data_IF_985511938649
#
_entry.id   IF_985511938649
#
_cell.length_a   1.000
_cell.length_b   1.000
_cell.length_c   1.000
_cell.angle_alpha   90.00
_cell.angle_beta   90.00
_cell.angle_gamma   90.00
#
_symmetry.space_group_name_H-M   'P 1'
#
loop_
_entity.id
_entity.type
_entity.pdbx_description
1 polymer ?
#
# COMPACT_ATOMS: atom_id res chain seq x y z
N UNK A 1 -31.34 -55.92 -7.68
CA UNK A 1 -31.38 -57.02 -7.07
C UNK A 1 -30.23 -57.14 -6.38
N UNK A 2 -29.59 -56.39 -4.71
CA UNK A 2 -29.49 -57.30 -3.16
C UNK A 2 -27.80 -57.82 -3.93
N UNK A 3 -26.74 -56.83 -3.22
CA UNK A 3 -26.66 -56.63 -1.99
C UNK A 3 -26.08 -58.25 -1.73
N UNK A 4 -24.37 -58.57 -0.87
CA UNK A 4 -24.33 -58.75 0.35
C UNK A 4 -22.63 -59.03 0.25
N UNK A 5 -21.90 -58.35 0.98
CA UNK A 5 -21.73 -58.32 2.66
C UNK A 5 -21.04 -59.17 3.00
N UNK A 6 -19.78 -58.91 3.40
CA UNK A 6 -19.25 -59.40 4.84
C UNK A 6 -18.27 -60.60 4.39
N UNK A 7 -17.27 -61.31 5.24
CA UNK A 7 -16.29 -60.75 6.46
C UNK A 7 -15.31 -61.95 6.62
N UNK A 8 -13.92 -60.72 7.42
CA UNK A 8 -13.26 -61.42 8.54
C UNK A 8 -12.69 -62.61 8.75
N UNK A 9 -11.63 -62.76 8.87
CA UNK A 9 -10.41 -63.35 10.10
C UNK A 9 -10.54 -64.67 10.07
N UNK A 10 -8.71 -65.19 9.23
CA UNK A 10 -8.03 -65.69 10.15
C UNK A 10 -6.49 -64.95 9.16
N UNK A 11 -5.45 -64.81 10.17
CA UNK A 11 -5.01 -66.16 10.79
C UNK A 11 -3.78 -65.59 11.81
N UNK A 12 -3.55 -65.68 13.06
CA UNK A 12 -2.68 -65.18 14.26
C UNK A 12 -1.42 -65.54 14.17
N UNK A 13 -0.23 -65.03 14.63
CA UNK A 13 0.99 -65.36 15.16
C UNK A 13 2.03 -65.43 14.31
N UNK A 14 2.49 -64.40 14.92
CA UNK A 14 3.86 -64.43 15.60
C UNK A 14 4.50 -62.74 15.94
N UNK A 15 4.71 -62.58 17.19
CA UNK A 15 5.69 -62.26 17.97
C UNK A 15 6.90 -61.42 16.89
N UNK A 16 7.11 -60.15 17.38
CA UNK A 16 7.95 -59.43 18.81
C UNK A 16 7.60 -58.14 19.04
N UNK A 17 8.01 -58.03 20.53
CA UNK A 17 7.87 -56.96 21.35
C UNK A 17 9.29 -56.13 20.58
N UNK A 18 8.93 -54.81 20.35
CA UNK A 18 10.26 -53.76 20.41
C UNK A 18 9.19 -52.38 20.92
N UNK A 19 9.12 -52.08 22.25
CA UNK A 19 8.46 -50.91 22.70
C UNK A 19 9.76 -49.82 22.42
N UNK A 20 9.55 -48.72 21.00
CA UNK A 20 10.38 -47.72 21.38
C UNK A 20 9.47 -47.04 21.72
N UNK A 21 9.90 -46.65 23.19
CA UNK A 21 8.82 -45.40 23.53
C UNK A 21 9.64 -44.34 23.28
N UNK A 22 8.56 -43.80 22.04
CA UNK A 22 8.78 -42.34 21.82
C UNK A 22 8.67 -41.11 22.46
N UNK A 23 9.03 -40.79 23.31
CA UNK A 23 9.42 -39.37 24.23
C UNK A 23 8.96 -38.61 22.85
N UNK A 24 7.40 -38.14 22.86
CA UNK A 24 7.64 -37.21 21.82
C UNK A 24 7.62 -36.12 22.95
N UNK A 25 8.42 -34.89 23.21
CA UNK A 25 8.96 -33.90 23.90
C UNK A 25 8.60 -32.69 22.69
N UNK A 26 7.17 -32.11 23.02
CA UNK A 26 6.59 -31.18 22.82
C UNK A 26 8.16 -30.37 22.72
N UNK A 27 8.75 -29.97 21.02
CA UNK A 27 9.46 -28.70 21.26
C UNK A 27 8.82 -27.59 21.17
N UNK A 28 7.95 -26.62 22.29
CA UNK A 28 7.62 -25.59 22.84
C UNK A 28 8.55 -24.48 22.12
N UNK A 29 8.39 -24.15 20.12
CA UNK A 29 9.20 -23.45 20.16
C UNK A 29 8.38 -22.07 20.50
N UNK A 30 9.07 -21.75 21.35
CA UNK A 30 8.64 -19.73 21.86
C UNK A 30 8.96 -19.31 20.37
N UNK A 31 8.12 -19.47 19.52
CA UNK A 31 8.39 -18.26 18.87
C UNK A 31 8.18 -16.67 19.36
N UNK A 32 9.71 -16.35 19.15
CA UNK A 32 9.88 -15.04 19.87
C UNK A 32 9.55 -14.23 19.17
N UNK A 33 8.45 -13.49 19.45
CA UNK A 33 7.69 -12.08 18.82
C UNK A 33 8.80 -10.84 19.27
N UNK A 34 9.19 -10.76 18.15
CA UNK A 34 10.38 -9.48 17.94
C UNK A 34 9.36 -8.64 17.73
N UNK A 35 9.11 -7.86 18.91
CA UNK A 35 8.73 -6.84 19.56
C UNK A 35 9.08 -5.65 18.48
N UNK A 36 8.44 -5.57 17.09
CA UNK A 36 8.30 -4.44 16.27
C UNK A 36 8.69 -3.44 16.76
N UNK A 37 9.64 -2.32 17.36
CA UNK A 37 9.42 -1.44 18.41
C UNK A 37 8.30 -0.40 17.81
N UNK A 38 7.38 -0.25 18.80
CA UNK A 38 6.09 0.38 18.25
C UNK A 38 6.60 1.91 18.38
N UNK A 39 7.14 2.23 18.21
CA UNK A 39 7.67 3.74 18.40
C UNK A 39 7.89 4.35 17.20
N UNK A 40 7.55 4.06 15.86
CA UNK A 40 7.86 4.62 14.85
C UNK A 40 6.36 4.89 13.95
N UNK A 41 5.39 4.39 14.76
CA UNK A 41 3.62 4.37 14.23
C UNK A 41 2.95 5.45 14.33
N UNK A 42 3.51 6.65 15.01
CA UNK A 42 3.14 8.03 15.04
C UNK A 42 4.09 9.21 14.56
N UNK A 43 4.45 9.10 13.06
CA UNK A 43 5.38 10.26 12.91
C UNK A 43 4.24 10.83 11.98
N UNK A 44 4.34 11.98 12.29
CA UNK A 44 3.80 13.23 11.56
C UNK A 44 4.32 13.07 9.83
N UNK A 45 2.99 13.22 8.99
CA UNK A 45 3.55 13.44 7.84
C UNK A 45 3.87 15.24 7.61
N UNK A 46 5.26 14.19 6.97
CA UNK A 46 6.25 16.34 6.46
C UNK A 46 5.42 17.09 5.54
N UNK A 47 5.71 18.07 5.58
CA UNK A 47 5.44 19.27 4.25
C UNK A 47 6.77 18.65 3.21
N UNK A 48 6.25 18.72 2.01
CA UNK A 48 7.30 19.10 1.15
C UNK A 48 8.24 20.10 0.95
N UNK A 49 9.38 20.35 0.87
CA UNK A 49 10.34 22.03 0.48
C UNK A 49 9.85 22.51 -0.74
N UNK A 50 9.37 21.25 -1.96
CA UNK A 50 8.74 22.10 -2.99
C UNK A 50 7.11 22.26 -3.19
N UNK A 51 6.49 21.51 -1.70
CA UNK A 51 5.00 22.02 -1.57
C UNK A 51 4.07 21.39 -2.89
N UNK A 52 3.55 22.20 -3.38
CA UNK A 52 2.66 22.12 -4.52
C UNK A 52 3.00 22.13 -5.58
N UNK A 53 3.77 22.24 -5.82
CA UNK A 53 4.62 22.84 -7.90
C UNK A 53 4.26 23.61 -8.12
N UNK A 54 4.43 23.99 -9.34
CA UNK A 54 4.21 24.57 -10.53
C UNK A 54 2.74 23.83 -11.23
N UNK A 55 2.11 22.41 -10.57
CA UNK A 55 1.96 21.66 -11.94
C UNK A 55 0.36 20.91 -11.37
N UNK A 56 -0.17 21.50 -10.13
CA UNK A 56 -1.20 21.27 -9.57
C UNK A 56 -2.87 21.80 -10.40
N UNK A 57 -3.58 20.88 -11.02
CA UNK A 57 -4.58 21.50 -11.47
C UNK A 57 -5.63 21.45 -10.73
N UNK A 58 -6.68 22.38 -10.22
CA UNK A 58 -7.75 21.82 -9.87
C UNK A 58 -8.80 21.41 -10.14
N UNK A 59 -9.49 21.00 -8.85
CA UNK A 59 -10.79 20.37 -9.68
C UNK A 59 -10.73 18.89 -10.17
N UNK A 60 -9.94 18.35 -9.64
CA UNK A 60 -9.73 16.73 -10.90
C UNK A 60 -10.86 16.00 -10.47
N UNK A 61 -11.37 15.05 -11.55
CA UNK A 61 -11.85 14.06 -11.25
C UNK A 61 -12.39 13.08 -10.09
N UNK A 62 -13.30 12.70 -9.50
CA UNK A 62 -13.04 11.70 -8.37
C UNK A 62 -13.14 10.28 -8.76
N UNK A 63 -12.14 9.60 -8.83
CA UNK A 63 -11.74 7.87 -8.83
C UNK A 63 -12.99 7.33 -8.26
N UNK A 64 -13.62 6.19 -9.52
CA UNK A 64 -14.64 5.53 -8.96
C UNK A 64 -14.44 3.96 -8.64
N UNK A 65 -12.89 3.92 -9.34
CA UNK A 65 -12.33 2.36 -9.43
C UNK A 65 -11.27 2.43 -9.15
N UNK A 66 -10.72 3.50 -8.13
CA UNK A 66 -9.38 3.13 -7.28
C UNK A 66 -8.53 3.35 -8.79
N UNK A 67 -8.52 3.20 -9.64
CA UNK A 67 -7.40 3.81 -10.88
C UNK A 67 -7.06 5.13 -11.42
N UNK A 68 -5.87 5.61 -11.04
CA UNK A 68 -5.70 6.31 -11.51
C UNK A 68 -5.44 6.63 -12.94
N UNK A 69 -4.53 5.87 -12.86
CA UNK A 69 -3.78 5.35 -14.52
C UNK A 69 -4.43 4.62 -15.28
N UNK A 70 -4.97 4.93 -16.60
CA UNK A 70 -5.94 4.22 -17.79
C UNK A 70 -5.20 2.98 -17.95
N UNK A 71 -5.92 2.37 -18.32
CA UNK A 71 -4.88 0.75 -18.58
C UNK A 71 -4.19 0.53 -19.84
N UNK A 72 -4.13 1.70 -20.79
CA UNK A 72 -3.30 2.37 -21.73
C UNK A 72 -2.30 2.77 -21.31
N UNK A 73 -2.03 3.38 -20.04
CA UNK A 73 -1.02 4.33 -19.49
C UNK A 73 0.41 3.63 -19.85
N UNK A 74 1.36 4.30 -20.25
CA UNK A 74 2.79 3.58 -20.19
C UNK A 74 3.47 3.56 -18.95
N UNK A 75 4.21 2.48 -18.44
CA UNK A 75 4.86 2.72 -17.28
C UNK A 75 4.80 1.28 -15.85
N UNK A 76 5.44 1.33 -15.22
CA UNK A 76 5.60 0.55 -14.28
C UNK A 76 4.48 0.91 -13.38
N UNK A 77 3.12 -0.03 -13.17
CA UNK A 77 2.12 -0.16 -12.52
C UNK A 77 2.23 -0.44 -10.93
N UNK A 78 2.14 0.73 -10.19
CA UNK A 78 2.37 0.44 -8.61
C UNK A 78 0.93 0.72 -7.62
N UNK A 79 0.80 0.27 -6.83
CA UNK A 79 -0.56 0.53 -5.72
C UNK A 79 -0.21 1.32 -4.78
N UNK A 80 -0.56 2.54 -4.50
CA UNK A 80 -0.17 3.44 -3.25
C UNK A 80 -1.17 3.19 -2.30
N UNK A 81 -1.01 2.82 -1.11
CA UNK A 81 -2.06 3.11 -0.30
C UNK A 81 -1.66 3.76 1.15
N UNK A 82 -2.53 4.02 2.07
CA UNK A 82 -2.20 4.84 2.97
C UNK A 82 -3.07 4.88 3.83
N UNK A 83 -3.52 5.21 5.17
CA UNK A 83 -4.30 5.70 5.77
C UNK A 83 -4.01 6.76 7.17
N UNK A 84 -5.09 7.84 6.83
CA UNK A 84 -5.18 9.30 7.39
C UNK A 84 -5.53 9.03 8.79
N UNK A 85 -4.91 9.57 9.85
CA UNK A 85 -4.72 9.61 11.35
C UNK A 85 -4.55 11.03 11.91
N UNK A 86 -5.08 11.36 13.45
CA UNK A 86 -4.96 12.41 13.64
C UNK A 86 -3.33 12.18 14.47
N UNK A 87 -2.73 13.26 14.66
CA UNK A 87 -1.35 13.64 15.05
C UNK A 87 -0.84 12.54 16.25
N UNK A 88 -1.59 12.42 17.34
CA UNK A 88 -1.38 11.21 18.06
C UNK A 88 -1.65 9.93 17.93
N UNK A 89 -1.93 9.59 16.70
CA UNK A 89 -2.63 8.69 16.28
C UNK A 89 -3.78 7.70 16.86
N UNK A 90 -4.68 8.35 17.94
CA UNK A 90 -5.25 7.58 18.58
C UNK A 90 -6.88 7.68 17.65
N UNK A 91 -7.26 8.13 16.24
CA UNK A 91 -7.91 8.44 15.72
C UNK A 91 -8.09 8.22 13.84
N UNK A 92 -8.51 7.21 13.66
CA UNK A 92 -8.43 7.23 11.84
C UNK A 92 -9.57 8.90 11.34
N UNK A 93 -9.46 9.16 10.33
CA UNK A 93 -10.17 10.47 9.35
C UNK A 93 -10.60 9.46 8.29
N UNK A 94 -12.24 9.47 8.55
CA UNK A 94 -12.79 8.84 7.30
C UNK A 94 -13.09 10.42 6.55
N UNK A 95 -13.66 10.20 4.89
CA UNK A 95 -14.07 10.92 4.07
C UNK A 95 -12.47 11.93 3.91
N UNK A 96 -11.82 11.94 4.19
CA UNK A 96 -10.45 12.40 3.99
C UNK A 96 -10.49 12.06 2.54
N UNK A 97 -10.44 13.78 1.84
CA UNK A 97 -9.71 13.97 0.01
C UNK A 97 -8.55 13.92 0.24
N UNK A 98 -7.98 12.61 -0.56
CA UNK A 98 -6.42 13.01 -1.14
C UNK A 98 -6.82 13.38 -2.96
N UNK A 99 -6.21 14.39 -3.01
CA UNK A 99 -6.07 14.86 -4.65
C UNK A 99 -4.57 14.47 -5.18
N UNK A 100 -4.38 14.01 -5.89
CA UNK A 100 -3.25 13.50 -6.48
C UNK A 100 -3.09 13.62 -8.05
N UNK A 101 -1.54 14.03 -7.95
CA UNK A 101 -1.07 14.43 -9.68
C UNK A 101 0.15 14.44 -9.59
N UNK A 102 0.88 13.57 -10.56
CA UNK A 102 2.54 13.21 -10.68
C UNK A 102 2.81 13.20 -12.62
N UNK A 103 3.54 13.26 -12.70
CA UNK A 103 4.43 13.51 -14.04
C UNK A 103 3.76 11.99 -14.83
N UNK A 104 3.49 11.67 -16.38
CA UNK A 104 3.92 10.30 -16.95
C UNK A 104 5.19 9.40 -16.69
N UNK A 105 5.21 8.48 -17.19
CA UNK A 105 6.76 7.73 -17.32
C UNK A 105 8.03 8.53 -17.65
N UNK A 106 8.09 9.29 -18.91
CA UNK A 106 8.93 10.27 -19.44
C UNK A 106 8.69 11.43 -18.48
N UNK A 107 8.72 11.86 -17.46
CA UNK A 107 8.49 12.93 -16.66
C UNK A 107 7.67 14.47 -17.22
N UNK A 108 6.62 14.26 -18.16
CA UNK A 108 5.58 14.86 -18.69
C UNK A 108 4.43 15.09 -17.54
N UNK A 109 4.02 16.19 -17.63
CA UNK A 109 2.90 16.30 -16.53
C UNK A 109 1.69 17.02 -17.82
N UNK A 110 0.18 16.46 -17.64
CA UNK A 110 -0.61 17.03 -18.37
C UNK A 110 -0.84 18.47 -18.26
N UNK A 111 -0.88 19.33 -18.56
CA UNK A 111 -1.61 20.85 -18.18
C UNK A 111 -2.22 21.27 -18.76
N UNK A 112 -3.69 20.90 -19.28
CA UNK A 112 -4.59 20.92 -20.60
C UNK A 112 -5.77 19.94 -19.44
N UNK A 113 -5.51 18.64 -19.61
CA UNK A 113 -6.59 17.85 -18.71
C UNK A 113 -6.30 17.34 -17.78
N UNK A 114 -6.63 16.09 -17.32
CA UNK A 114 -6.64 15.16 -16.11
C UNK A 114 -6.11 13.54 -16.17
N UNK A 115 -4.75 13.73 -16.75
CA UNK A 115 -4.33 12.41 -16.93
C UNK A 115 -3.17 12.23 -16.25
N UNK A 116 -3.21 11.30 -15.14
CA UNK A 116 -2.72 11.09 -13.93
C UNK A 116 -2.89 12.31 -12.72
N UNK A 117 -4.43 12.49 -12.98
CA UNK A 117 -5.02 13.64 -11.56
C UNK A 117 -6.00 12.70 -11.73
N UNK A 118 -6.25 12.96 -10.16
CA UNK A 118 -7.45 12.56 -9.44
C UNK A 118 -7.69 12.70 -8.16
N UNK A 119 -9.09 12.46 -7.57
CA UNK A 119 -8.90 12.65 -5.95
C UNK A 119 -9.98 11.45 -5.31
N UNK A 120 -9.53 10.99 -4.20
CA UNK A 120 -10.09 9.96 -3.96
C UNK A 120 -10.28 9.85 -2.29
N UNK A 121 -11.50 9.43 -1.73
CA UNK A 121 -11.54 10.19 -0.42
C UNK A 121 -11.49 8.21 0.19
N UNK A 122 -10.49 8.90 1.56
CA UNK A 122 -10.63 8.03 2.44
C UNK A 122 -12.22 7.36 2.98
N UNK A 123 -11.94 5.76 3.41
CA UNK A 123 -12.91 5.27 3.63
C UNK A 123 -13.35 5.42 5.40
N UNK A 124 -14.05 4.59 6.06
CA UNK A 124 -14.69 4.94 7.08
C UNK A 124 -13.52 4.40 8.42
N UNK A 125 -12.35 3.62 7.74
CA UNK A 125 -11.43 3.59 8.44
C UNK A 125 -10.27 4.57 8.39
N UNK A 126 -10.17 5.43 7.47
CA UNK A 126 -9.68 6.57 6.93
C UNK A 126 -9.04 6.13 6.43
N UNK A 127 -8.88 4.75 5.69
CA UNK A 127 -7.75 4.49 4.73
C UNK A 127 -8.11 4.71 3.11
N UNK A 128 -7.23 4.87 2.07
CA UNK A 128 -7.17 4.91 0.57
C UNK A 128 -6.62 4.11 -0.18
N UNK A 129 -6.87 4.08 -1.36
CA UNK A 129 -5.73 3.44 -2.00
C UNK A 129 -5.73 3.84 -3.70
N UNK A 130 -5.12 3.45 -4.17
CA UNK A 130 -5.22 4.03 -5.61
C UNK A 130 -4.08 3.26 -6.21
N UNK A 131 -4.43 2.92 -7.84
CA UNK A 131 -3.13 1.93 -8.88
C UNK A 131 -2.82 3.71 -10.02
N UNK A 132 -1.67 3.50 -9.74
CA UNK A 132 -1.41 4.25 -11.25
C UNK A 132 0.26 3.69 -11.71
N UNK A 133 0.94 4.59 -12.06
CA UNK A 133 2.24 3.91 -13.11
C UNK A 133 3.57 5.46 -12.02
N UNK A 134 4.56 4.14 -12.03
CA UNK A 134 5.96 4.83 -11.31
C UNK A 134 6.34 6.20 -12.50
N UNK A 135 5.81 7.51 -11.72
CA UNK A 135 6.14 8.54 -12.91
C UNK A 135 8.09 8.23 -13.29
N UNK A 136 8.42 9.13 -14.08
CA UNK A 136 9.39 9.62 -14.76
C UNK A 136 10.18 10.88 -13.76
N UNK A 137 10.73 10.92 -13.85
CA UNK A 137 12.15 12.17 -13.16
C UNK A 137 11.78 13.31 -14.15
N UNK A 138 11.22 14.38 -13.82
CA UNK A 138 11.00 15.74 -14.61
C UNK A 138 11.93 16.70 -14.61
N UNK A 139 12.08 17.56 -15.75
CA UNK A 139 13.54 18.04 -16.13
C UNK A 139 13.01 19.79 -15.77
N UNK A 140 13.72 20.43 -14.36
CA UNK A 140 13.49 21.45 -13.50
C UNK A 140 14.30 22.26 -13.85
N UNK A 141 14.33 22.95 -14.93
CA UNK A 141 15.72 23.88 -15.66
C UNK A 141 16.18 23.25 -15.68
N UNK A 142 18.03 22.90 -15.53
CA UNK A 142 18.95 22.44 -15.84
C UNK A 142 19.17 20.88 -14.75
N UNK A 143 18.33 20.43 -13.57
CA UNK A 143 18.15 19.38 -13.02
C UNK A 143 17.08 18.48 -13.32
N UNK A 144 17.13 17.53 -12.84
CA UNK A 144 16.12 16.54 -12.75
C UNK A 144 15.59 16.47 -11.50
N UNK A 145 14.34 16.81 -11.35
CA UNK A 145 13.52 16.70 -9.80
C UNK A 145 13.79 14.65 -10.05
N UNK A 146 13.75 14.22 -8.45
CA UNK A 146 13.74 12.28 -8.41
C UNK A 146 12.20 12.50 -8.65
N UNK A 147 12.06 10.82 -9.25
CA UNK A 147 9.87 10.43 -9.44
C UNK A 147 9.62 10.96 -8.21
N UNK A 148 8.52 11.57 -7.84
CA UNK A 148 7.53 11.75 -7.09
C UNK A 148 6.03 12.29 -7.60
N UNK A 149 5.49 11.47 -6.76
CA UNK A 149 3.71 12.04 -6.27
C UNK A 149 3.39 13.04 -5.49
N UNK A 150 2.53 13.51 -5.83
CA UNK A 150 1.92 14.77 -5.22
C UNK A 150 1.26 14.43 -4.45
N UNK A 151 0.32 14.33 -3.09
CA UNK A 151 -0.35 14.52 -2.37
C UNK A 151 -1.03 15.70 -1.95
N UNK A 152 -2.34 16.09 -1.77
CA UNK A 152 -3.14 17.25 -1.06
C UNK A 152 -4.10 16.23 -0.25
N UNK A 153 -4.04 16.71 0.87
CA UNK A 153 -4.80 15.72 1.65
C UNK A 153 -5.29 16.97 2.75
N UNK A 154 -7.07 16.59 2.24
CA UNK A 154 -7.65 17.36 2.87
C UNK A 154 -8.70 16.72 3.93
N UNK A 155 -8.53 16.93 5.48
CA UNK A 155 -9.07 15.67 5.80
C UNK A 155 -10.26 16.81 6.31
N UNK A 156 -11.76 16.03 6.61
CA UNK A 156 -13.29 17.20 7.37
C UNK A 156 -12.45 17.35 8.55
N UNK A 157 -12.90 18.46 8.80
CA UNK A 157 -12.66 20.06 10.19
C UNK A 157 -11.02 19.96 10.63
N UNK A 158 -10.24 19.78 9.54
CA UNK A 158 -8.60 19.64 9.83
C UNK A 158 -8.34 20.27 8.63
N UNK A 159 -6.78 21.22 8.91
CA UNK A 159 -6.05 21.98 7.97
C UNK A 159 -5.73 20.87 6.90
N UNK A 160 -5.34 21.27 5.37
CA UNK A 160 -4.96 20.48 4.28
C UNK A 160 -3.55 20.23 4.20
N UNK A 161 -2.68 19.16 4.45
CA UNK A 161 -1.42 19.23 3.82
C UNK A 161 -1.39 18.61 2.35
N UNK A 162 -0.46 20.03 1.93
CA UNK A 162 0.14 19.32 0.88
C UNK A 162 1.47 18.65 0.94
N UNK A 163 2.15 16.82 0.15
CA UNK A 163 3.19 16.46 0.68
C UNK A 163 3.34 16.13 -0.85
N UNK A 164 4.70 15.27 -0.63
CA UNK A 164 5.24 14.46 -2.28
C UNK A 164 5.79 13.19 -1.57
N UNK A 165 5.71 11.96 -2.57
CA UNK A 165 5.78 10.81 -2.03
C UNK A 165 7.39 10.63 -3.35
N UNK A 166 8.40 9.94 -2.32
CA UNK A 166 9.53 9.37 -3.36
C UNK A 166 9.92 8.03 -3.43
N UNK A 167 10.78 7.72 -3.99
CA UNK A 167 10.95 6.26 -4.62
C UNK A 167 12.63 6.11 -3.72
N UNK A 168 12.72 5.17 -2.86
CA UNK A 168 13.83 4.62 -1.93
C UNK A 168 15.11 4.53 -3.36
N UNK A 169 16.10 5.05 -3.24
CA UNK A 169 16.91 4.73 -4.71
C UNK A 169 16.65 5.79 -5.47
N UNK A 170 15.94 6.19 -5.87
CA UNK A 170 16.65 7.46 -7.12
C UNK A 170 17.48 8.03 -6.63
N UNK A 171 18.31 8.81 -7.36
CA UNK A 171 20.35 8.99 -7.49
C UNK A 171 19.55 10.58 -7.36
N UNK A 172 18.35 11.18 -7.68
CA UNK A 172 18.26 12.43 -7.45
C UNK A 172 17.58 13.22 -6.32
N UNK A 173 17.15 12.33 -5.75
CA UNK A 173 17.18 12.68 -3.82
C UNK A 173 18.01 13.22 -3.92
N UNK A 174 17.93 14.31 -2.79
CA UNK A 174 18.93 15.38 -2.08
C UNK A 174 18.76 14.94 -0.40
#
# INVERSE_FOLDING_TARGET
MSNYKESRRQFLRNISLTAAAFTFSPLASSARSTSINKQNACEKTTLDYYGEGPFYSANPPTLTSEKLASDAEIGTRIRISGRVQTLDCSKFIPNTIVDIWHANHNGEYDTIGFKLRGKIASNAQGFYTFETIKPGKYLNGNKYRPSHIHLKITPPGFPTITTQLYFQGDTDIA
#
